data_IF_481924760588
#
_entry.id   IF_481924760588
#
_cell.length_a   1.000
_cell.length_b   1.000
_cell.length_c   1.000
_cell.angle_alpha   90.00
_cell.angle_beta   90.00
_cell.angle_gamma   90.00
#
_symmetry.space_group_name_H-M   'P 1'
#
loop_
_entity.id
_entity.type
_entity.pdbx_description
1 polymer ?
#
# COMPACT_ATOMS: atom_id res chain seq x y z
N UNK A 1 8.05 8.73 -8.18
CA UNK A 1 7.51 8.48 -9.63
C UNK A 1 6.68 9.52 -10.01
N UNK A 2 6.48 9.96 -10.70
CA UNK A 2 5.02 10.74 -11.54
C UNK A 2 4.06 10.05 -11.70
N UNK A 3 2.99 9.80 -10.72
CA UNK A 3 1.50 9.15 -10.52
C UNK A 3 1.53 8.70 -9.13
N UNK A 4 2.35 7.76 -8.66
CA UNK A 4 2.29 7.50 -7.28
C UNK A 4 2.74 8.42 -6.19
N UNK A 5 2.18 8.63 -5.23
CA UNK A 5 2.63 9.48 -3.94
C UNK A 5 3.63 8.38 -3.46
N UNK A 6 3.70 6.94 -3.29
CA UNK A 6 5.28 6.94 -2.63
C UNK A 6 5.40 6.42 -1.73
N UNK A 7 4.25 6.37 -1.22
CA UNK A 7 3.44 5.67 0.09
C UNK A 7 1.91 5.29 0.82
N UNK A 8 2.17 4.62 1.94
CA UNK A 8 0.74 4.00 1.78
C UNK A 8 0.47 4.44 3.50
N UNK A 9 -1.02 4.89 3.90
CA UNK A 9 -1.35 5.25 4.63
C UNK A 9 -1.97 3.94 5.57
N UNK A 10 -1.75 3.55 7.00
CA UNK A 10 -2.23 2.58 7.72
C UNK A 10 -2.94 3.22 8.86
N UNK A 11 -4.45 2.90 8.87
CA UNK A 11 -4.79 3.40 10.31
C UNK A 11 -5.57 1.66 10.73
N UNK A 12 -5.22 1.98 11.97
CA UNK A 12 -5.51 1.06 12.83
C UNK A 12 -6.75 1.45 13.83
N UNK A 13 -8.36 0.77 13.78
CA UNK A 13 -9.49 1.45 14.04
C UNK A 13 -9.80 0.83 15.88
N UNK A 14 -8.97 -0.05 16.38
CA UNK A 14 -8.95 -0.67 17.52
C UNK A 14 -7.83 0.42 18.47
N UNK A 15 -7.03 0.74 17.89
CA UNK A 15 -6.05 1.82 18.57
C UNK A 15 -6.18 3.28 18.08
N UNK A 16 -6.75 3.76 17.12
CA UNK A 16 -7.00 4.87 16.38
C UNK A 16 -5.79 5.71 16.15
N UNK A 17 -5.00 4.38 15.88
CA UNK A 17 -3.44 4.96 15.19
C UNK A 17 -3.17 5.00 13.94
N UNK A 18 -2.54 5.95 13.22
CA UNK A 18 -2.36 5.90 12.06
C UNK A 18 -0.64 5.79 11.70
N UNK A 19 0.18 5.67 10.51
CA UNK A 19 1.31 5.32 10.17
C UNK A 19 1.64 5.38 9.16
N UNK A 20 2.81 5.76 8.71
CA UNK A 20 2.78 5.49 6.97
C UNK A 20 4.28 4.47 6.73
N UNK A 21 4.12 3.66 5.38
CA UNK A 21 4.72 3.13 5.27
C UNK A 21 5.45 3.54 3.77
N UNK A 22 6.29 3.45 3.55
CA UNK A 22 7.05 3.79 1.91
C UNK A 22 6.40 2.44 0.78
N UNK A 23 6.30 3.24 -0.16
CA UNK A 23 5.71 2.03 -1.15
C UNK A 23 6.94 1.71 -1.96
N UNK A 24 7.23 0.00 -1.62
CA UNK A 24 8.19 -0.74 -2.52
C UNK A 24 7.74 -0.43 -4.12
N UNK A 25 8.59 0.29 -4.79
CA UNK A 25 8.84 0.49 -5.89
C UNK A 25 8.90 -0.38 -7.02
N UNK A 26 9.27 -1.78 -6.66
CA UNK A 26 9.38 -3.34 -6.70
C UNK A 26 7.58 -3.37 -7.49
N UNK A 27 7.25 -3.50 -6.53
CA UNK A 27 5.38 -3.87 -6.54
C UNK A 27 4.78 -2.66 -7.15
N UNK A 28 4.72 -1.44 -7.21
CA UNK A 28 4.06 -0.54 -7.95
C UNK A 28 4.74 -1.00 -9.45
N UNK A 29 6.18 -1.21 -9.65
CA UNK A 29 6.05 -1.75 -11.43
C UNK A 29 5.12 -3.03 -11.35
N UNK A 30 5.26 -3.99 -10.59
CA UNK A 30 4.73 -4.94 -10.54
C UNK A 30 3.18 -5.30 -11.17
N UNK A 31 2.42 -4.06 -10.37
CA UNK A 31 1.05 -4.31 -9.98
C UNK A 31 0.65 -2.98 -10.69
N UNK A 32 1.32 -2.37 -10.92
CA UNK A 32 0.74 -0.77 -11.26
C UNK A 32 -0.15 0.25 -10.53
N UNK A 33 -0.92 -0.71 -9.29
CA UNK A 33 -1.55 0.02 -8.61
C UNK A 33 -2.82 -0.30 -8.51
N UNK A 34 -4.00 0.22 -7.74
CA UNK A 34 -5.22 -0.09 -7.83
C UNK A 34 -5.87 -1.27 -7.41
N UNK A 35 -6.33 -2.20 -8.18
CA UNK A 35 -6.72 -3.23 -7.59
C UNK A 35 -5.06 -4.38 -7.72
N UNK A 36 -4.70 -4.39 -8.30
CA UNK A 36 -3.53 -5.23 -8.61
C UNK A 36 -2.92 -5.15 -7.41
N UNK A 37 -2.39 -3.79 -6.96
CA UNK A 37 -1.49 -3.87 -5.50
C UNK A 37 -2.07 -4.47 -4.46
N UNK A 38 -4.15 -3.89 -4.70
CA UNK A 38 -4.85 -4.31 -3.47
C UNK A 38 -5.16 -5.91 -2.97
N UNK A 39 -4.77 -6.18 -4.34
CA UNK A 39 -5.05 -8.06 -4.46
C UNK A 39 -3.46 -8.74 -3.35
N UNK A 40 -2.62 -8.09 -3.89
CA UNK A 40 -1.11 -8.27 -3.38
C UNK A 40 -0.98 -8.26 -1.80
N UNK A 41 -1.66 -6.64 -1.64
CA UNK A 41 -1.63 -6.52 -0.20
C UNK A 41 -3.06 -7.38 0.67
N UNK A 42 -4.05 -7.59 -0.01
CA UNK A 42 -5.02 -8.93 0.89
C UNK A 42 -4.69 -10.21 0.68
N UNK A 43 -3.71 -10.03 -0.17
CA UNK A 43 -2.94 -12.21 -0.07
C UNK A 43 -2.36 -12.07 1.00
N UNK A 44 -1.27 -10.80 1.15
CA UNK A 44 0.11 -10.39 2.17
C UNK A 44 -0.61 -10.92 3.74
N UNK A 45 -1.66 -10.21 3.98
CA UNK A 45 -2.16 -9.60 5.16
C UNK A 45 -3.71 -10.15 5.70
N UNK A 46 -4.52 -10.69 4.34
CA UNK A 46 -5.54 -11.20 4.54
C UNK A 46 -5.67 -12.33 5.35
#
# INVERSE_FOLDING_TARGET
MKGYADKILHIDLSTKKYSYEELDRGLARKYVGGKGLANYYLYRYG
#
